data_IF_422380514404
#
_entry.id   IF_422380514404
#
_cell.length_a   1.000
_cell.length_b   1.000
_cell.length_c   1.000
_cell.angle_alpha   90.00
_cell.angle_beta   90.00
_cell.angle_gamma   90.00
#
_symmetry.space_group_name_H-M   'P 1'
#
loop_
_entity.id
_entity.type
_entity.pdbx_description
1 polymer ?
#
# COMPACT_ATOMS: atom_id res chain seq x y z
N UNK A 1 2.66 34.19 23.66
CA UNK A 1 2.57 34.36 22.04
C UNK A 1 2.21 33.11 21.31
N UNK A 2 1.50 32.48 20.70
CA UNK A 2 0.53 31.56 19.96
C UNK A 2 1.34 30.44 19.20
N UNK A 3 1.28 29.05 19.90
CA UNK A 3 1.06 28.04 18.97
C UNK A 3 2.13 27.54 18.32
N UNK A 4 2.51 26.72 18.63
CA UNK A 4 2.97 25.34 17.84
C UNK A 4 2.13 23.99 17.75
N UNK A 5 0.91 23.63 18.34
CA UNK A 5 0.53 22.44 18.71
C UNK A 5 0.84 21.88 17.28
N UNK A 6 1.68 20.46 16.77
CA UNK A 6 2.39 20.24 16.01
C UNK A 6 1.86 18.77 16.01
N UNK A 7 0.03 19.00 16.65
CA UNK A 7 -0.66 17.66 16.76
C UNK A 7 -0.54 16.25 15.22
N UNK A 8 0.75 15.63 15.65
CA UNK A 8 0.73 14.91 14.85
C UNK A 8 -0.90 13.68 14.44
N UNK A 9 -1.03 13.99 13.58
CA UNK A 9 -2.62 13.63 12.55
C UNK A 9 -2.71 11.60 13.43
N UNK A 10 -3.62 11.30 14.35
CA UNK A 10 -3.74 9.82 14.00
C UNK A 10 -3.67 9.19 13.24
N UNK A 11 -3.35 7.91 13.43
CA UNK A 11 -3.81 6.55 12.33
C UNK A 11 -5.16 6.62 12.16
N UNK A 12 -5.85 6.79 13.25
CA UNK A 12 -7.66 6.96 13.37
C UNK A 12 -7.97 7.98 12.49
N UNK A 13 -7.45 9.18 12.59
CA UNK A 13 -7.70 10.27 11.65
C UNK A 13 -7.72 10.04 10.05
N UNK A 14 -6.12 9.75 9.72
CA UNK A 14 -5.85 9.23 8.06
C UNK A 14 -7.06 8.52 7.49
N UNK A 15 -7.13 7.22 8.28
CA UNK A 15 -7.66 6.27 8.42
C UNK A 15 -9.59 6.96 8.44
N UNK A 16 -9.72 7.70 8.48
CA UNK A 16 -11.32 8.50 8.26
C UNK A 16 -10.99 9.58 7.37
N UNK A 17 -10.26 10.31 7.15
CA UNK A 17 -9.93 10.75 5.89
C UNK A 17 -10.00 9.94 4.22
N UNK A 18 -9.24 8.39 4.48
CA UNK A 18 -9.43 7.63 3.65
C UNK A 18 -10.99 7.08 2.87
N UNK A 19 -11.74 6.89 3.93
CA UNK A 19 -12.83 6.29 3.97
C UNK A 19 -14.05 7.80 3.50
N UNK A 20 -13.34 8.77 3.73
CA UNK A 20 -14.51 9.84 3.21
C UNK A 20 -13.79 10.52 1.70
N UNK A 21 -12.35 9.35 1.24
CA UNK A 21 -12.17 9.99 -0.35
C UNK A 21 -13.83 9.48 -1.22
N UNK A 22 -13.60 9.79 -2.42
CA UNK A 22 -14.47 9.36 -3.14
C UNK A 22 -13.69 7.87 -3.87
N UNK A 23 -15.16 7.18 -4.37
CA UNK A 23 -14.51 5.54 -4.56
C UNK A 23 -13.80 5.46 -5.27
N UNK A 24 -13.08 6.31 -6.63
CA UNK A 24 -11.96 6.11 -7.60
C UNK A 24 -10.90 5.99 -6.60
N UNK A 25 -10.93 7.09 -5.72
CA UNK A 25 -9.22 7.55 -5.21
C UNK A 25 -9.16 6.36 -4.15
N UNK A 26 -10.30 6.04 -2.92
CA UNK A 26 -9.96 4.49 -2.17
C UNK A 26 -9.32 3.81 -3.17
N UNK A 27 -10.13 3.55 -4.28
CA UNK A 27 -9.45 2.30 -5.25
C UNK A 27 -7.99 2.40 -5.81
N UNK A 28 -7.89 3.53 -5.73
CA UNK A 28 -6.15 4.07 -5.78
C UNK A 28 -5.43 3.65 -4.73
N UNK A 29 -5.73 4.03 -3.57
CA UNK A 29 -4.90 3.38 -1.95
C UNK A 29 -5.34 2.14 -2.10
N UNK A 30 -6.26 1.64 -2.26
CA UNK A 30 -6.63 -0.33 -1.98
C UNK A 30 -5.21 -0.34 -2.78
N UNK A 31 -4.84 0.13 -4.03
CA UNK A 31 -3.77 -0.77 -5.05
C UNK A 31 -2.83 -0.60 -4.01
N UNK A 32 -2.11 1.29 -3.93
CA UNK A 32 -1.47 1.31 -3.46
C UNK A 32 -0.71 0.88 -1.90
N UNK A 33 -1.59 0.62 -0.98
CA UNK A 33 -1.91 -0.14 0.38
C UNK A 33 -0.83 -2.04 -0.25
N UNK A 34 -1.42 -2.87 -0.98
CA UNK A 34 -0.95 -3.28 -1.50
C UNK A 34 0.36 -3.81 -2.63
N UNK A 35 0.79 -2.75 -2.70
CA UNK A 35 1.76 -2.40 -3.78
C UNK A 35 3.02 -2.02 -2.30
N UNK A 36 3.14 -1.37 -1.18
CA UNK A 36 3.41 -1.25 -0.02
C UNK A 36 4.58 -0.38 -0.29
N UNK A 37 5.75 -0.58 -1.06
CA UNK A 37 6.79 0.29 -1.27
C UNK A 37 6.48 1.60 -2.38
N UNK A 38 7.28 2.37 -2.60
CA UNK A 38 7.37 3.63 -3.25
C UNK A 38 7.50 2.64 -4.72
N UNK A 39 6.47 3.68 -5.50
CA UNK A 39 6.07 3.84 -7.04
C UNK A 39 6.35 4.93 -7.79
N UNK A 40 6.73 4.70 -9.18
CA UNK A 40 6.60 5.97 -9.87
C UNK A 40 5.07 6.04 -10.57
N UNK A 41 4.53 7.03 -10.73
CA UNK A 41 3.62 7.96 -11.04
C UNK A 41 3.02 7.12 -12.42
N UNK A 42 4.30 6.57 -13.13
CA UNK A 42 4.06 5.61 -14.47
C UNK A 42 3.75 4.71 -14.54
N UNK A 43 3.84 3.65 -13.66
CA UNK A 43 4.50 2.68 -12.82
C UNK A 43 3.25 2.42 -12.29
N UNK A 44 2.49 3.12 -11.16
CA UNK A 44 1.13 3.57 -10.78
C UNK A 44 0.09 3.62 -11.56
N UNK A 45 0.14 4.37 -12.95
CA UNK A 45 -0.74 4.33 -13.74
C UNK A 45 -1.25 2.66 -14.49
N UNK A 46 0.34 2.44 -15.11
CA UNK A 46 -0.12 1.07 -15.75
C UNK A 46 -0.53 0.01 -14.97
N UNK A 47 0.20 0.16 -13.27
CA UNK A 47 -1.22 -1.28 -12.10
C UNK A 47 -2.49 -0.96 -12.42
N UNK A 48 -2.68 0.56 -12.33
CA UNK A 48 -4.35 1.38 -12.34
C UNK A 48 -5.40 0.98 -13.71
N UNK A 49 -4.41 0.89 -14.35
CA UNK A 49 -5.04 0.19 -15.76
C UNK A 49 -5.09 -0.96 -15.93
N UNK A 50 -4.00 -1.60 -15.58
CA UNK A 50 -4.37 -3.11 -15.96
C UNK A 50 -5.22 -3.65 -14.81
N UNK A 51 -5.18 -2.85 -13.22
CA UNK A 51 -6.75 -3.18 -12.52
C UNK A 51 -8.26 -2.71 -13.26
N UNK A 52 -8.02 -2.29 -14.37
CA UNK A 52 -9.27 -1.57 -14.43
C UNK A 52 -9.75 -0.97 -13.37
N UNK A 53 -9.09 0.08 -12.71
CA UNK A 53 -9.69 1.25 -12.20
C UNK A 53 -9.33 1.96 -12.96
N UNK A 54 -10.78 2.89 -13.12
CA UNK A 54 -10.84 4.10 -14.30
C UNK A 54 -10.89 5.55 -12.56
N UNK A 55 -10.44 6.48 -13.56
CA UNK A 55 -10.72 7.77 -12.74
C UNK A 55 -12.07 8.20 -12.71
N UNK A 56 -12.39 9.58 -11.97
CA UNK A 56 -13.78 10.26 -11.43
C UNK A 56 -14.49 10.22 -12.69
N UNK A 57 -13.74 10.64 -13.77
CA UNK A 57 -14.24 10.46 -14.98
C UNK A 57 -14.28 9.50 -16.23
N UNK A 58 -14.38 8.26 -15.47
CA UNK A 58 -14.36 7.23 -16.22
C UNK A 58 -13.37 6.88 -17.06
N UNK A 59 -12.41 7.77 -16.96
CA UNK A 59 -11.01 7.49 -18.29
C UNK A 59 -9.59 6.30 -17.59
N UNK A 60 -8.84 6.16 -18.67
CA UNK A 60 -7.60 5.15 -17.91
C UNK A 60 -6.50 6.25 -17.50
N UNK A 61 -5.95 6.22 -16.25
CA UNK A 61 -4.73 6.56 -15.84
C UNK A 61 -4.21 7.43 -16.82
N UNK A 62 -3.50 8.53 -16.40
CA UNK A 62 -1.80 8.93 -17.01
C UNK A 62 -1.16 9.29 -16.05
N UNK A 63 0.10 9.53 -16.62
CA UNK A 63 1.02 10.28 -15.63
C UNK A 63 0.72 11.69 -15.11
N UNK A 64 -0.24 12.33 -15.93
CA UNK A 64 -0.64 13.75 -15.60
C UNK A 64 -1.65 13.86 -14.96
N UNK A 65 -2.63 12.72 -14.67
CA UNK A 65 -3.78 12.65 -14.11
C UNK A 65 -3.71 12.38 -13.05
N UNK A 66 -2.63 11.48 -12.50
CA UNK A 66 -2.24 11.32 -11.37
C UNK A 66 -1.71 12.40 -10.25
N UNK A 67 -0.85 13.37 -11.19
CA UNK A 67 -0.43 14.82 -10.49
C UNK A 67 -1.48 15.13 -9.45
N UNK A 68 -2.43 15.65 -9.73
CA UNK A 68 -3.01 16.43 -8.51
C UNK A 68 -3.90 15.63 -7.94
N UNK A 69 -4.36 14.10 -7.80
CA UNK A 69 -5.22 13.60 -6.74
C UNK A 69 -3.46 13.33 -5.43
N UNK A 70 -2.40 13.17 -6.31
CA UNK A 70 -1.20 12.80 -5.40
C UNK A 70 -1.06 13.40 -4.42
N UNK A 71 -0.63 14.98 -5.16
CA UNK A 71 -0.77 16.21 -4.17
C UNK A 71 -1.78 16.01 -3.16
N UNK A 72 -2.86 16.40 -3.54
CA UNK A 72 -3.97 15.95 -2.78
C UNK A 72 -3.92 14.85 -1.67
N UNK A 73 -3.59 13.70 -1.71
CA UNK A 73 -3.43 13.09 -0.96
C UNK A 73 -2.53 12.89 0.15
N UNK A 74 -1.50 13.59 -0.62
CA UNK A 74 -0.14 13.94 0.50
C UNK A 74 -0.82 14.57 0.92
N UNK A 75 -1.36 15.66 0.65
CA UNK A 75 -1.54 17.01 1.96
C UNK A 75 -2.48 16.44 2.98
N UNK A 76 -3.48 15.58 2.65
CA UNK A 76 -4.00 14.73 3.49
C UNK A 76 -3.44 13.44 4.65
N UNK A 77 -2.25 13.33 4.20
CA UNK A 77 -1.75 12.35 5.16
C UNK A 77 -1.70 11.16 4.68
N UNK A 78 -2.40 10.66 3.58
CA UNK A 78 -2.65 9.90 2.80
C UNK A 78 -1.49 8.27 2.20
N UNK A 79 -0.69 9.67 1.60
CA UNK A 79 0.40 8.97 0.44
C UNK A 79 1.86 10.35 1.26
N UNK A 80 2.89 9.69 1.22
CA UNK A 80 4.17 10.41 1.01
C UNK A 80 4.65 10.31 -0.81
N UNK A 81 5.45 11.18 -1.09
CA UNK A 81 6.32 11.71 -2.19
C UNK A 81 7.91 12.11 -2.10
N UNK A 82 8.78 10.97 -2.73
CA UNK A 82 9.86 11.22 -2.68
C UNK A 82 10.21 10.74 -3.72
N UNK A 83 12.14 10.99 -4.10
CA UNK A 83 12.78 10.67 -5.32
C UNK A 83 12.43 9.02 -5.91
N UNK A 84 12.05 8.35 -4.62
CA UNK A 84 11.53 6.81 -4.92
C UNK A 84 10.14 6.96 -5.10
N UNK A 85 9.62 7.53 -5.42
CA UNK A 85 8.14 7.72 -5.50
C UNK A 85 6.78 7.93 -4.71
N UNK A 86 6.38 6.92 -5.36
CA UNK A 86 4.90 7.74 -3.92
C UNK A 86 4.42 6.58 -3.49
N UNK A 87 4.30 6.76 -2.00
CA UNK A 87 4.16 5.36 -1.59
C UNK A 87 2.92 5.52 -0.47
N UNK A 88 2.08 4.80 -0.20
CA UNK A 88 0.62 4.56 1.03
C UNK A 88 1.16 5.25 2.47
N UNK A 89 0.60 6.16 3.02
CA UNK A 89 1.02 6.48 4.54
C UNK A 89 1.36 5.27 5.77
N UNK A 90 2.31 4.84 6.55
CA UNK A 90 2.61 3.40 7.12
C UNK A 90 1.56 3.38 7.91
N UNK A 91 1.23 4.39 8.24
CA UNK A 91 -0.14 4.60 9.77
C UNK A 91 -1.59 3.83 9.36
N UNK A 92 -1.85 4.24 7.49
CA UNK A 92 -3.31 3.47 7.43
C UNK A 92 -3.08 2.28 6.31
N UNK A 93 -1.67 2.18 5.79
CA UNK A 93 -1.10 0.46 5.04
C UNK A 93 -2.43 -0.56 5.19
N UNK A 94 -2.02 -0.87 6.57
CA UNK A 94 -2.41 -1.95 7.23
C UNK A 94 -3.89 -1.98 7.15
N UNK A 95 -4.63 -0.81 7.58
CA UNK A 95 -6.03 -0.15 7.74
C UNK A 95 -6.61 -0.96 6.25
N UNK A 96 -6.18 0.27 5.53
CA UNK A 96 -6.73 -0.15 4.38
C UNK A 96 -6.45 -1.50 3.54
N UNK A 97 -5.49 -2.19 3.54
CA UNK A 97 -5.24 -3.55 3.41
C UNK A 97 -5.90 -4.40 4.44
N UNK A 98 -6.47 -4.28 5.05
CA UNK A 98 -7.51 -5.03 5.74
C UNK A 98 -9.03 -4.41 5.22
N UNK A 99 -9.54 -3.32 4.99
CA UNK A 99 -10.50 -3.63 4.57
C UNK A 99 -10.67 -3.72 2.78
N UNK A 100 -9.89 -3.49 2.23
CA UNK A 100 -9.39 -4.55 0.91
C UNK A 100 -10.04 -5.44 1.10
N UNK A 101 -9.15 -6.37 1.71
CA UNK A 101 -9.30 -8.00 1.87
C UNK A 101 -10.73 -8.79 2.67
N UNK A 102 -11.55 -8.04 2.53
CA UNK A 102 -13.29 -8.30 3.18
C UNK A 102 -13.70 -7.90 1.83
N UNK A 103 -13.16 -7.42 1.21
CA UNK A 103 -13.73 -7.35 -0.40
C UNK A 103 -13.26 -8.37 -1.86
N UNK A 104 -14.37 -8.25 -2.54
CA UNK A 104 -14.25 -9.22 -3.59
C UNK A 104 -12.61 -8.71 -4.69
N UNK A 105 -12.19 -7.67 -4.54
CA UNK A 105 -10.85 -7.01 -4.81
C UNK A 105 -9.98 -7.51 -5.08
N UNK A 106 -9.25 -7.82 -3.55
CA UNK A 106 -8.09 -8.27 -3.42
C UNK A 106 -7.31 -9.56 -4.23
N UNK A 107 -7.91 -10.22 -4.57
CA UNK A 107 -7.73 -10.98 -5.09
C UNK A 107 -7.06 -10.26 -6.82
N UNK A 108 -8.08 -9.64 -7.68
CA UNK A 108 -7.91 -8.87 -8.73
C UNK A 108 -6.67 -8.05 -8.48
N UNK A 109 -6.36 -6.98 -7.53
CA UNK A 109 -5.43 -6.36 -7.59
C UNK A 109 -4.42 -7.17 -7.25
N UNK A 110 -4.41 -7.54 -5.78
CA UNK A 110 -3.12 -8.36 -5.95
C UNK A 110 -2.33 -9.18 -6.77
N UNK A 111 -2.92 -9.62 -8.07
CA UNK A 111 -2.31 -10.12 -9.70
C UNK A 111 -1.53 -9.00 -10.14
N UNK A 112 -2.66 -8.30 -10.04
CA UNK A 112 -1.59 -6.23 -10.93
C UNK A 112 -0.44 -6.29 -9.89
N UNK A 113 -0.86 -6.01 -8.88
CA UNK A 113 0.81 -5.69 -8.05
C UNK A 113 2.31 -6.83 -8.24
N UNK A 114 1.55 -8.54 -8.32
CA UNK A 114 2.60 -9.25 -9.03
C UNK A 114 3.26 -9.28 -9.74
N UNK A 115 2.35 -8.68 -10.94
CA UNK A 115 2.82 -8.62 -12.11
C UNK A 115 3.67 -7.54 -12.95
N UNK A 116 2.80 -6.36 -12.01
CA UNK A 116 3.02 -4.68 -13.00
C UNK A 116 3.78 -3.67 -12.21
N UNK A 117 3.73 -4.35 -10.30
CA UNK A 117 4.36 -3.29 -9.63
C UNK A 117 6.03 -3.38 -9.53
N UNK A 118 6.47 -3.15 -10.09
CA UNK A 118 8.38 -2.77 -10.09
C UNK A 118 8.14 -1.85 -9.46
N UNK A 119 9.35 -2.25 -8.08
CA UNK A 119 10.35 -0.98 -7.70
C UNK A 119 11.02 -0.10 -8.59
N UNK A 120 10.46 1.56 -8.47
CA UNK A 120 11.32 2.13 -9.08
C UNK A 120 12.92 2.49 -8.58
N UNK A 121 13.23 1.52 -7.64
CA UNK A 121 14.49 1.47 -7.37
C UNK A 121 14.95 0.23 -7.26
N UNK A 122 15.96 -0.27 -8.29
CA UNK A 122 16.64 -1.49 -8.43
C UNK A 122 17.46 -2.73 -7.18
N UNK A 123 17.49 -1.54 -6.30
CA UNK A 123 17.68 -2.05 -4.91
C UNK A 123 16.31 -1.62 -3.63
N UNK A 124 15.24 -2.57 -3.81
CA UNK A 124 14.21 -2.79 -2.93
C UNK A 124 14.79 -3.33 -1.50
N UNK A 125 15.03 -2.30 -0.15
CA UNK A 125 15.78 -3.92 0.87
C UNK A 125 15.26 -4.72 0.66
N UNK A 126 16.06 -6.16 1.31
CA UNK A 126 15.56 -7.45 1.03
C UNK A 126 14.38 -7.19 2.39
N UNK A 127 14.17 -7.00 3.23
CA UNK A 127 13.13 -6.66 4.05
C UNK A 127 11.96 -6.31 3.66
N UNK A 128 12.13 -5.03 3.23
CA UNK A 128 10.72 -4.62 2.11
C UNK A 128 10.21 -5.73 1.48
N UNK A 129 11.21 -6.14 0.70
CA UNK A 129 10.93 -7.70 -0.22
C UNK A 129 10.16 -9.16 0.47
N UNK A 130 10.90 -8.97 1.60
CA UNK A 130 10.03 -10.15 2.24
C UNK A 130 8.83 -10.18 3.23
N UNK A 131 8.49 -8.95 3.58
CA UNK A 131 7.38 -8.25 3.58
C UNK A 131 6.33 -7.57 3.51
N UNK A 132 7.12 -7.04 1.95
CA UNK A 132 5.81 -6.96 1.03
C UNK A 132 4.89 -8.64 0.02
N UNK A 133 5.79 -9.46 -0.18
CA UNK A 133 5.06 -10.89 -0.41
C UNK A 133 4.64 -11.38 1.08
N UNK A 134 4.92 -11.39 1.82
CA UNK A 134 4.56 -12.17 3.29
C UNK A 134 3.07 -11.08 3.59
N UNK A 135 3.04 -10.14 3.18
CA UNK A 135 1.68 -9.55 3.86
C UNK A 135 0.80 -10.07 2.03
N UNK A 136 0.74 -9.99 1.05
CA UNK A 136 0.40 -10.09 0.26
C UNK A 136 -0.51 -12.44 -0.08
N UNK A 137 0.84 -12.99 0.82
CA UNK A 137 0.47 -14.05 0.76
C UNK A 137 -0.48 -14.01 2.34
N UNK A 138 -0.21 -13.34 3.08
CA UNK A 138 -1.05 -13.53 4.23
C UNK A 138 -2.31 -13.33 3.98
N UNK A 139 -2.80 -11.94 3.44
CA UNK A 139 -4.01 -11.75 3.23
C UNK A 139 -4.90 -12.60 1.61
N UNK A 140 -3.64 -13.07 1.16
CA UNK A 140 -4.79 -14.13 0.33
C UNK A 140 -4.38 -15.45 0.69
N UNK A 141 -4.26 -15.79 2.19
CA UNK A 141 -4.22 -17.26 2.58
C UNK A 141 -3.33 -18.33 1.69
N UNK A 142 -2.14 -17.60 1.13
CA UNK A 142 -1.05 -18.62 0.59
C UNK A 142 0.06 -18.70 1.20
N UNK A 143 -0.10 -19.45 2.13
CA UNK A 143 1.40 -19.97 3.50
C UNK A 143 2.59 -20.04 2.49
N UNK A 144 2.70 -20.47 1.39
CA UNK A 144 3.53 -21.39 0.70
C UNK A 144 4.56 -20.17 -0.07
N UNK A 145 3.37 -18.69 -0.32
CA UNK A 145 4.25 -17.25 -0.46
C UNK A 145 4.87 -16.70 0.49
N UNK A 146 4.65 -17.19 2.01
CA UNK A 146 5.74 -16.66 2.86
C UNK A 146 6.66 -17.41 2.96
N UNK A 147 6.84 -18.69 3.36
CA UNK A 147 7.46 -19.54 2.93
C UNK A 147 8.84 -19.30 2.12
N UNK A 148 8.11 -18.91 0.60
CA UNK A 148 9.28 -18.39 -0.20
C UNK A 148 9.83 -17.12 -0.49
N UNK A 149 9.33 -16.15 0.26
CA UNK A 149 9.48 -15.13 0.38
C UNK A 149 11.12 -15.07 1.44
N UNK A 150 10.59 -16.08 2.46
CA UNK A 150 11.58 -15.74 3.94
C UNK A 150 13.04 -16.65 3.15
N UNK A 151 12.78 -18.03 2.75
CA UNK A 151 13.82 -18.60 2.22
C UNK A 151 14.56 -17.68 1.19
N UNK A 152 14.22 -16.79 0.22
CA UNK A 152 14.33 -16.33 -0.81
C UNK A 152 15.11 -15.48 -0.48
N UNK A 153 14.53 -14.50 0.32
CA UNK A 153 14.93 -12.79 0.54
C UNK A 153 15.27 -12.66 1.93
N UNK A 154 14.79 -13.39 2.59
CA UNK A 154 15.20 -13.06 4.17
C UNK A 154 16.11 -13.75 4.88
N UNK A 155 17.44 -14.33 4.42
CA UNK A 155 18.69 -14.86 4.79
C UNK A 155 19.71 -13.92 5.70
N UNK A 156 18.85 -14.41 7.26
CA UNK A 156 19.39 -13.93 8.60
C UNK A 156 19.19 -12.49 8.68
N UNK A 157 18.51 -11.94 7.77
CA UNK A 157 18.08 -10.43 7.89
C UNK A 157 16.49 -10.57 8.26
N UNK A 158 15.95 -11.42 8.10
CA UNK A 158 14.35 -10.83 8.59
C UNK A 158 14.19 -12.36 8.72
N UNK A 159 13.34 -12.39 10.12
CA UNK A 159 12.71 -13.43 10.58
C UNK A 159 11.01 -13.58 10.53
N UNK A 160 10.35 -14.34 10.69
CA UNK A 160 8.88 -14.32 10.43
C UNK A 160 8.43 -13.78 11.34
N UNK A 161 9.27 -13.64 12.88
CA UNK A 161 8.86 -13.12 14.23
C UNK A 161 8.33 -11.91 13.32
N UNK A 162 9.62 -10.94 12.49
CA UNK A 162 9.72 -9.49 12.01
C UNK A 162 8.21 -9.09 11.25
N UNK A 163 8.36 -10.56 9.89
CA UNK A 163 7.19 -10.18 9.15
C UNK A 163 5.91 -10.13 10.61
N UNK A 164 5.47 -11.06 10.98
CA UNK A 164 4.19 -11.25 11.87
C UNK A 164 4.37 -9.51 12.42
N UNK A 165 5.33 -8.89 13.33
CA UNK A 165 5.14 -7.82 13.60
C UNK A 165 4.89 -6.72 13.03
N UNK A 166 5.10 -7.06 12.09
CA UNK A 166 4.56 -5.51 10.82
C UNK A 166 3.45 -5.85 10.59
N UNK A 167 2.84 -6.44 10.05
CA UNK A 167 1.64 -7.00 9.65
C UNK A 167 0.59 -7.11 10.35
N UNK A 168 1.25 -8.06 11.46
CA UNK A 168 -0.42 -8.51 12.38
C UNK A 168 -0.20 -7.21 13.43
N UNK A 169 0.35 -6.78 13.95
CA UNK A 169 0.80 -5.67 15.06
C UNK A 169 0.88 -4.63 14.76
N UNK A 170 0.62 -4.20 13.55
CA UNK A 170 0.76 -2.81 12.89
C UNK A 170 -0.49 -2.43 12.31
N UNK A 171 -1.84 -2.05 12.91
CA UNK A 171 -2.42 -1.90 14.16
C UNK A 171 -2.56 -3.32 14.69
N UNK A 172 -2.57 -3.62 16.20
CA UNK A 172 -2.69 -5.54 16.34
C UNK A 172 -4.06 -4.64 16.19
N UNK A 173 -4.86 -6.41 15.50
CA UNK A 173 -5.99 -6.55 15.20
C UNK A 173 -6.47 -7.98 15.61
N UNK A 174 -7.33 -8.17 16.57
CA UNK A 174 -7.82 -9.07 17.30
C UNK A 174 -8.68 -10.82 15.93
N UNK A 175 -9.43 -10.23 15.57
CA UNK A 175 -9.79 -10.67 14.18
C UNK A 175 -8.44 -11.85 13.71
N UNK A 176 -7.61 -11.65 13.54
CA UNK A 176 -6.48 -12.22 12.82
C UNK A 176 -5.78 -13.88 13.66
N UNK A 177 -6.23 -13.54 14.49
CA UNK A 177 -5.71 -14.50 16.10
C UNK A 177 -7.12 -15.46 16.73
#
# INVERSE_FOLDING_TARGET
MVSKDNTAVSRTQRFERYQNLPESDQRVLELLSLIYHPISRSALADCLNAANIPNAMGKRWTTALLKLPVTDWEAIGLVSQSSAGIQCDPLVVELITRELAKSDRLAAYAKVTKQKARSTSSALDPVDIVIRFSRLGLYLNEPKQVEEALSRYGYGAVELQDVLRAICFNPFDRDWF
#
